data_IF_146891609254
#
_entry.id   IF_146891609254
#
_cell.length_a   1.000
_cell.length_b   1.000
_cell.length_c   1.000
_cell.angle_alpha   90.00
_cell.angle_beta   90.00
_cell.angle_gamma   90.00
#
_symmetry.space_group_name_H-M   'P 1'
#
loop_
_entity.id
_entity.type
_entity.pdbx_description
1 polymer ?
#
# COMPACT_ATOMS: atom_id res chain seq x y z
N UNK A 1 12.52 6.10 15.67
CA UNK A 1 11.54 4.51 15.51
C UNK A 1 11.72 3.73 15.87
N UNK A 2 10.58 2.72 15.57
CA UNK A 2 10.97 1.08 16.04
C UNK A 2 12.08 0.43 15.00
N UNK A 3 12.55 -0.19 15.29
CA UNK A 3 13.23 -1.49 13.85
C UNK A 3 12.74 -2.86 14.31
N UNK A 4 12.57 -3.33 12.80
CA UNK A 4 12.71 -4.68 12.82
C UNK A 4 12.92 -5.25 11.55
N UNK A 5 13.92 -6.40 11.52
CA UNK A 5 14.20 -7.10 10.59
C UNK A 5 14.87 -6.27 9.74
N UNK A 6 15.64 -5.43 10.01
CA UNK A 6 16.23 -4.27 9.75
C UNK A 6 15.98 -3.10 8.92
N UNK A 7 14.55 -2.76 9.17
CA UNK A 7 13.83 -1.87 8.83
C UNK A 7 13.45 -0.71 9.62
N UNK A 8 13.41 0.45 9.63
CA UNK A 8 13.02 1.43 10.52
C UNK A 8 11.67 1.65 10.09
N UNK A 9 10.75 1.50 11.51
CA UNK A 9 9.20 1.41 10.91
C UNK A 9 8.89 3.09 12.22
N UNK A 10 7.99 4.18 11.93
CA UNK A 10 6.58 4.50 12.68
C UNK A 10 5.71 4.77 12.28
N UNK A 11 4.85 4.51 12.73
CA UNK A 11 3.65 4.36 13.04
C UNK A 11 2.79 5.30 13.91
N UNK A 12 1.44 6.38 14.06
CA UNK A 12 0.55 6.90 14.69
C UNK A 12 0.46 5.80 15.61
N UNK A 13 0.04 3.77 15.28
CA UNK A 13 -0.62 3.12 16.47
C UNK A 13 0.50 3.19 17.44
N UNK A 14 2.20 3.76 17.28
CA UNK A 14 3.04 3.81 18.07
C UNK A 14 2.59 4.18 19.43
N UNK A 15 2.00 5.78 18.48
CA UNK A 15 1.81 6.59 19.81
C UNK A 15 0.44 6.88 20.68
N UNK A 16 -0.58 6.04 20.51
CA UNK A 16 -2.03 5.61 20.65
C UNK A 16 -2.09 4.48 21.51
N UNK A 17 -2.75 4.49 22.62
CA UNK A 17 -3.27 3.20 23.38
C UNK A 17 -4.13 2.48 22.23
N UNK A 18 -4.44 1.43 22.14
CA UNK A 18 -5.66 0.62 21.51
C UNK A 18 -6.60 0.74 21.87
N UNK A 19 -7.35 1.01 23.39
CA UNK A 19 -8.31 1.23 24.04
C UNK A 19 -8.87 2.67 23.57
N UNK A 20 -8.05 3.64 23.64
CA UNK A 20 -8.56 4.98 23.17
C UNK A 20 -8.99 5.16 21.64
N UNK A 21 -10.67 5.57 21.80
CA UNK A 21 -10.98 5.99 20.90
C UNK A 21 -10.43 7.21 20.34
N UNK A 22 -9.91 7.14 18.99
CA UNK A 22 -9.19 8.47 18.54
C UNK A 22 -10.18 9.06 17.62
N UNK A 23 -10.77 10.23 17.63
CA UNK A 23 -11.07 11.03 16.52
C UNK A 23 -10.23 11.51 15.67
N UNK A 24 -9.92 10.75 14.37
CA UNK A 24 -8.74 11.81 13.39
C UNK A 24 -9.10 12.88 12.64
N UNK A 25 -9.65 13.89 13.18
CA UNK A 25 -9.45 15.13 12.16
C UNK A 25 -8.47 15.44 11.03
N UNK A 26 -9.34 16.14 9.89
CA UNK A 26 -8.09 16.24 9.27
C UNK A 26 -6.83 16.67 9.40
N UNK A 27 -6.71 17.86 10.36
CA UNK A 27 -5.68 18.91 10.85
C UNK A 27 -5.13 18.01 11.81
N UNK A 28 -5.57 17.06 12.31
CA UNK A 28 -4.79 16.49 13.27
C UNK A 28 -3.88 14.73 12.61
N UNK A 29 -4.64 14.82 11.74
CA UNK A 29 -3.93 13.46 10.77
C UNK A 29 -2.60 13.92 10.17
N UNK A 30 -3.00 15.17 9.60
CA UNK A 30 -1.67 16.22 8.59
C UNK A 30 -0.77 16.63 9.94
N UNK A 31 -0.98 17.04 10.98
CA UNK A 31 0.11 17.64 11.79
C UNK A 31 1.05 15.76 12.13
N UNK A 32 0.27 14.59 12.20
CA UNK A 32 0.60 13.42 12.50
C UNK A 32 1.35 13.23 11.63
N UNK A 33 1.26 12.98 10.74
CA UNK A 33 2.09 13.12 9.41
C UNK A 33 3.04 13.85 9.55
N UNK A 34 3.17 15.11 9.35
CA UNK A 34 4.36 16.05 9.43
C UNK A 34 5.27 15.36 10.91
N UNK A 35 4.57 15.42 11.96
CA UNK A 35 5.51 15.17 13.15
C UNK A 35 6.13 13.81 12.89
N UNK A 36 5.72 12.46 11.33
CA UNK A 36 5.99 11.07 11.56
C UNK A 36 7.63 11.34 10.53
N UNK A 37 7.26 12.31 9.51
CA UNK A 37 8.10 12.96 8.26
C UNK A 37 9.19 13.66 8.90
N UNK A 38 9.11 14.67 9.81
CA UNK A 38 9.80 15.24 10.11
C UNK A 38 10.40 15.70 11.65
N UNK A 39 9.51 14.83 12.33
CA UNK A 39 10.15 14.69 13.63
C UNK A 39 10.70 13.47 14.36
N UNK A 40 10.94 12.10 13.29
CA UNK A 40 11.35 11.10 13.68
C UNK A 40 12.77 11.16 12.92
N UNK A 41 13.93 10.24 13.83
CA UNK A 41 15.32 10.51 13.59
C UNK A 41 15.28 9.10 12.72
N UNK A 42 15.40 9.31 11.22
CA UNK A 42 15.41 8.18 10.13
C UNK A 42 16.60 7.87 10.15
N UNK A 43 17.92 8.93 10.51
CA UNK A 43 19.01 8.88 9.61
C UNK A 43 18.94 8.86 8.42
N UNK A 44 20.57 7.85 8.14
CA UNK A 44 20.57 7.99 6.23
C UNK A 44 19.76 6.67 6.06
N UNK A 45 18.98 6.82 4.80
CA UNK A 45 17.39 5.70 4.08
C UNK A 45 18.05 5.82 2.80
N UNK A 46 18.23 4.78 2.38
CA UNK A 46 17.71 4.18 1.35
C UNK A 46 16.59 4.83 0.16
N UNK A 47 15.25 4.17 0.53
CA UNK A 47 14.19 4.30 0.76
C UNK A 47 13.43 4.86 1.70
N UNK A 48 12.75 5.58 1.32
CA UNK A 48 11.46 5.77 2.46
C UNK A 48 10.00 5.31 2.11
N UNK A 49 9.15 4.37 2.41
CA UNK A 49 8.43 4.13 1.67
C UNK A 49 6.90 4.49 2.92
N UNK A 50 5.78 5.47 2.45
CA UNK A 50 5.19 5.96 3.19
C UNK A 50 3.62 5.63 2.99
N UNK A 51 3.26 4.53 3.51
CA UNK A 51 1.33 3.69 3.52
C UNK A 51 0.49 5.43 3.75
N UNK A 52 -0.28 5.41 2.64
CA UNK A 52 -1.23 6.91 2.98
C UNK A 52 -2.32 6.35 3.34
N UNK A 53 -3.13 7.32 4.28
CA UNK A 53 -4.24 7.01 4.56
C UNK A 53 -5.46 6.75 3.67
N UNK A 54 -6.55 5.99 4.11
CA UNK A 54 -7.37 5.88 2.60
C UNK A 54 -8.20 7.14 1.92
N UNK A 55 -8.01 6.92 0.98
CA UNK A 55 -8.92 8.51 0.18
C UNK A 55 -7.54 9.04 -0.79
N UNK A 56 -8.58 10.35 -1.22
CA UNK A 56 -7.67 11.22 -1.67
C UNK A 56 -7.71 12.53 -1.34
N UNK A 57 -7.75 12.65 -0.07
CA UNK A 57 -8.39 14.03 0.85
C UNK A 57 -7.03 14.79 1.19
N UNK A 58 -7.28 16.00 1.52
CA UNK A 58 -5.99 17.29 1.67
C UNK A 58 -4.96 16.51 2.61
N UNK A 59 -5.00 15.72 3.34
CA UNK A 59 -3.69 14.81 3.86
C UNK A 59 -2.76 14.06 2.96
N UNK A 60 -3.13 13.11 2.19
CA UNK A 60 -2.71 12.92 0.83
C UNK A 60 -1.89 13.72 -0.68
N UNK A 61 -2.85 14.91 -0.41
CA UNK A 61 -2.41 16.06 -1.18
C UNK A 61 -1.31 16.89 -0.54
N UNK A 62 -1.15 17.08 0.55
CA UNK A 62 -0.77 18.37 1.17
C UNK A 62 0.48 17.28 1.55
N UNK A 63 0.65 16.26 1.91
CA UNK A 63 2.22 15.25 1.89
C UNK A 63 2.68 15.04 0.42
N UNK A 64 1.45 15.02 -0.78
CA UNK A 64 2.37 14.72 -1.94
C UNK A 64 2.83 16.46 -2.86
N UNK A 65 2.04 17.45 -2.21
CA UNK A 65 2.69 18.31 -2.41
C UNK A 65 3.62 19.53 -1.41
N UNK A 66 4.19 19.11 0.00
CA UNK A 66 5.21 19.01 0.86
C UNK A 66 6.14 18.03 0.29
N UNK A 67 6.24 17.33 -0.04
CA UNK A 67 7.33 16.32 0.10
C UNK A 67 7.78 15.63 -1.56
N UNK A 68 8.98 16.13 -1.56
CA UNK A 68 9.17 15.79 -3.22
C UNK A 68 9.41 13.99 -3.23
N UNK A 69 8.10 13.74 -3.82
CA UNK A 69 8.03 11.98 -3.89
C UNK A 69 8.67 11.36 -5.06
N UNK A 70 9.25 10.43 -4.99
CA UNK A 70 10.15 10.21 -6.63
C UNK A 70 9.21 9.47 -7.14
N UNK A 71 8.21 8.92 -6.48
CA UNK A 71 6.73 8.29 -6.85
C UNK A 71 5.51 7.58 -6.45
N UNK A 72 4.42 6.90 -6.57
CA UNK A 72 3.56 6.16 -6.33
C UNK A 72 3.25 5.28 -7.04
N UNK A 73 2.51 4.32 -5.90
CA UNK A 73 2.39 3.32 -6.51
C UNK A 73 0.83 3.37 -5.86
N UNK A 74 0.07 2.55 -6.44
CA UNK A 74 -1.52 2.78 -6.38
C UNK A 74 -1.91 0.82 -6.06
N UNK A 75 -2.55 0.82 -4.91
CA UNK A 75 -2.79 -0.40 -4.96
C UNK A 75 -4.55 -0.62 -4.90
N UNK A 76 -5.06 -1.61 -5.36
CA UNK A 76 -6.63 -1.94 -5.83
C UNK A 76 -7.13 -2.87 -5.39
N UNK A 77 -7.97 -3.26 -4.99
CA UNK A 77 -8.97 -4.28 -5.35
C UNK A 77 -9.53 -4.45 -6.71
N UNK A 78 -10.00 -6.04 -7.47
CA UNK A 78 -10.54 -5.94 -8.71
C UNK A 78 -12.11 -5.32 -8.82
N UNK A 79 -12.65 -4.84 -8.07
CA UNK A 79 -13.69 -4.17 -7.95
C UNK A 79 -13.44 -2.83 -8.35
N UNK A 80 -14.81 -2.57 -8.69
CA UNK A 80 -15.50 -1.37 -9.83
C UNK A 80 -15.19 -0.25 -8.51
N UNK A 81 -15.96 -0.66 -7.23
CA UNK A 81 -16.13 0.26 -6.23
C UNK A 81 -14.34 1.11 -5.93
N UNK A 82 -13.49 0.06 -5.66
CA UNK A 82 -12.18 0.39 -5.50
C UNK A 82 -11.60 0.87 -6.76
N UNK A 83 -11.79 0.18 -7.70
CA UNK A 83 -10.84 0.99 -8.76
C UNK A 83 -11.10 2.38 -8.72
N UNK A 84 -12.86 2.88 -8.89
CA UNK A 84 -13.11 4.37 -8.82
C UNK A 84 -12.39 4.99 -7.57
N UNK A 85 -11.52 4.79 -6.60
CA UNK A 85 -10.61 5.46 -5.38
C UNK A 85 -9.40 5.47 -5.85
N UNK A 86 -9.22 4.33 -6.58
CA UNK A 86 -7.52 3.78 -7.84
C UNK A 86 -7.63 5.13 -8.64
N UNK A 87 -8.61 4.97 -9.00
CA UNK A 87 -8.99 6.68 -10.53
C UNK A 87 -8.04 7.53 -9.77
N UNK A 88 -9.11 8.06 -8.81
CA UNK A 88 -9.32 9.70 -7.62
C UNK A 88 -7.46 9.34 -7.16
N UNK A 89 -6.95 8.42 -6.86
CA UNK A 89 -5.50 8.16 -6.32
C UNK A 89 -4.81 8.78 -7.76
N UNK A 90 -4.95 8.10 -8.65
CA UNK A 90 -4.40 8.66 -10.15
C UNK A 90 -4.27 9.45 -10.24
N UNK A 91 -5.03 10.18 -10.71
CA UNK A 91 -5.90 11.82 -11.22
C UNK A 91 -5.07 12.55 -10.12
N UNK A 92 -4.96 12.39 -8.73
CA UNK A 92 -4.32 12.93 -7.44
C UNK A 92 -3.22 13.44 -8.10
N UNK A 93 -2.54 12.49 -8.08
CA UNK A 93 -0.97 12.59 -7.92
C UNK A 93 -0.42 12.99 -9.26
N UNK A 94 -1.32 12.65 -10.16
CA UNK A 94 -1.13 13.28 -11.80
C UNK A 94 -1.16 14.73 -11.60
N UNK A 95 -1.87 14.98 -10.83
CA UNK A 95 -2.45 16.64 -10.48
C UNK A 95 -1.51 17.45 -9.46
N UNK A 96 -0.56 16.79 -9.09
CA UNK A 96 0.60 17.62 -7.89
C UNK A 96 1.73 17.07 -8.82
N UNK A 97 2.14 16.50 -9.64
CA UNK A 97 3.22 16.17 -10.45
C UNK A 97 3.88 14.95 -10.00
N UNK A 98 3.49 14.36 -9.54
CA UNK A 98 4.31 12.56 -8.68
C UNK A 98 4.01 11.92 -9.84
N UNK A 99 5.06 11.05 -10.64
CA UNK A 99 4.83 10.31 -11.12
C UNK A 99 4.18 9.07 -10.64
N UNK A 100 3.00 8.16 -10.53
CA UNK A 100 2.24 6.89 -10.99
C UNK A 100 3.75 6.12 -11.58
N UNK A 101 4.00 5.39 -10.63
CA UNK A 101 5.07 4.17 -11.09
C UNK A 101 4.55 3.07 -11.65
N UNK A 102 3.61 2.50 -11.06
CA UNK A 102 2.55 1.74 -11.18
C UNK A 102 1.28 1.08 -10.45
N UNK A 103 0.40 0.60 -10.51
CA UNK A 103 -0.60 -0.15 -10.32
C UNK A 103 -0.38 -1.67 -9.79
N UNK A 104 -0.72 -2.06 -8.75
CA UNK A 104 -0.96 -3.55 -8.15
C UNK A 104 -2.23 -4.11 -7.90
N UNK A 105 -2.92 -4.93 -8.31
CA UNK A 105 -3.59 -5.43 -8.24
C UNK A 105 -3.66 -6.56 -6.61
N UNK A 106 -4.22 -6.55 -6.00
CA UNK A 106 -4.16 -7.10 -4.85
C UNK A 106 -5.87 -7.95 -4.58
N UNK A 107 -5.54 -9.09 -3.81
CA UNK A 107 -6.90 -9.83 -3.76
C UNK A 107 -7.03 -10.45 -5.15
N UNK A 108 -6.49 -10.50 -6.47
CA UNK A 108 -6.68 -10.71 -7.48
C UNK A 108 -7.52 -11.97 -7.56
N UNK A 109 -7.52 -12.64 -7.15
CA UNK A 109 -7.89 -14.27 -7.23
C UNK A 109 -7.23 -15.29 -5.91
N UNK A 110 -8.26 -15.87 -5.80
CA UNK A 110 -7.63 -17.12 -4.53
C UNK A 110 -7.36 -18.19 -5.35
N UNK A 111 -6.65 -19.15 -5.38
CA UNK A 111 -6.70 -21.11 -5.03
C UNK A 111 -6.85 -21.28 -4.09
N UNK A 112 -7.70 -22.62 -4.59
CA UNK A 112 -8.47 -23.25 -4.13
C UNK A 112 -7.43 -24.33 -3.27
N UNK A 113 -7.31 -24.82 -2.03
CA UNK A 113 -6.76 -25.71 -1.30
C UNK A 113 -6.70 -27.31 -2.31
N UNK A 114 -7.67 -27.54 -2.61
CA UNK A 114 -8.29 -29.00 -2.47
C UNK A 114 -8.01 -29.12 -4.14
N UNK A 115 -8.16 -28.45 -5.25
CA UNK A 115 -8.59 -28.52 -6.61
C UNK A 115 -7.52 -27.57 -7.51
N UNK A 116 -6.61 -26.37 -6.63
CA UNK A 116 -5.75 -25.62 -7.16
C UNK A 116 -5.97 -24.84 -7.92
N UNK A 117 -7.62 -25.00 -8.09
CA UNK A 117 -8.22 -24.15 -9.47
C UNK A 117 -8.32 -22.38 -9.01
N UNK A 118 -8.16 -21.52 -9.46
CA UNK A 118 -8.33 -20.17 -9.53
C UNK A 118 -9.57 -19.38 -9.81
N UNK A 119 -9.55 -18.92 -8.97
CA UNK A 119 -11.47 -18.21 -8.71
C UNK A 119 -11.34 -17.04 -8.53
N UNK A 120 -11.59 -15.64 -9.87
CA UNK A 120 -11.89 -14.44 -9.21
C UNK A 120 -12.75 -14.40 -8.33
N UNK A 121 -13.00 -14.09 -7.21
CA UNK A 121 -13.72 -13.64 -6.27
C UNK A 121 -14.86 -12.67 -6.48
N UNK A 122 -13.61 -11.56 -6.63
CA UNK A 122 -14.09 -10.24 -6.80
C UNK A 122 -13.50 -9.04 -8.60
N UNK A 123 -13.38 -10.16 -9.24
CA UNK A 123 -13.52 -9.82 -10.12
C UNK A 123 -12.56 -10.07 -10.79
N UNK A 124 -12.01 -9.71 -12.79
CA UNK A 124 -11.06 -10.56 -13.34
C UNK A 124 -10.34 -9.20 -14.39
N UNK A 125 -9.09 -9.23 -13.34
CA UNK A 125 -8.23 -7.78 -14.55
C UNK A 125 -8.91 -6.52 -13.96
N UNK A 126 -9.14 -6.52 -13.65
CA UNK A 126 -9.85 -4.74 -13.05
C UNK A 126 -8.96 -3.36 -12.74
N UNK A 127 -7.75 -3.92 -12.68
CA UNK A 127 -6.81 -2.96 -12.12
C UNK A 127 -5.65 -2.94 -13.22
N UNK A 128 -5.50 -3.99 -14.24
CA UNK A 128 -5.01 -4.17 -15.33
C UNK A 128 -5.73 -3.50 -16.33
N UNK A 129 -6.82 -3.88 -16.60
CA UNK A 129 -7.30 -2.90 -17.73
C UNK A 129 -7.65 -1.43 -16.96
N UNK A 130 -7.18 -0.72 -15.96
CA UNK A 130 -7.06 0.31 -15.43
C UNK A 130 -5.93 0.92 -15.59
N UNK A 131 -5.16 0.64 -15.66
CA UNK A 131 -3.30 0.72 -16.05
C UNK A 131 -3.32 0.95 -17.39
N UNK A 132 -3.57 -0.03 -18.51
CA UNK A 132 -3.64 0.42 -19.59
C UNK A 132 -4.62 1.64 -19.94
N UNK A 133 -5.59 1.94 -19.33
CA UNK A 133 -6.59 2.86 -19.57
C UNK A 133 -5.70 4.38 -19.64
N UNK A 134 -4.80 4.61 -18.04
CA UNK A 134 -4.53 5.69 -17.64
C UNK A 134 -2.98 5.61 -18.31
N UNK A 135 -2.35 4.76 -18.77
CA UNK A 135 -1.17 4.53 -19.26
C UNK A 135 0.03 4.10 -18.48
N UNK A 136 -0.55 3.58 -17.27
CA UNK A 136 0.66 3.33 -16.31
C UNK A 136 1.12 1.63 -16.49
N UNK A 137 2.28 1.41 -16.04
CA UNK A 137 2.86 0.00 -15.76
C UNK A 137 1.71 -0.57 -14.63
N UNK A 138 1.39 -2.13 -15.23
CA UNK A 138 0.60 -2.73 -14.30
C UNK A 138 1.61 -3.60 -13.53
N UNK A 139 2.07 -3.49 -12.30
CA UNK A 139 3.13 -4.01 -11.17
C UNK A 139 3.14 -5.69 -11.40
N UNK A 140 1.85 -6.16 -11.24
CA UNK A 140 1.33 -7.25 -10.61
C UNK A 140 0.09 -7.61 -9.73
N UNK A 141 -0.18 -8.87 -9.69
CA UNK A 141 -1.31 -9.41 -8.78
C UNK A 141 -1.40 -10.46 -8.00
N UNK A 142 -1.45 -10.01 -6.50
CA UNK A 142 -1.09 -10.74 -5.66
C UNK A 142 -3.14 -11.76 -5.29
N UNK A 143 -2.42 -12.86 -4.79
CA UNK A 143 -3.61 -13.48 -4.36
C UNK A 143 -4.09 -13.57 -3.15
N UNK A 144 -5.35 -13.77 -2.76
CA UNK A 144 -5.98 -13.99 -1.48
C UNK A 144 -5.41 -15.33 -0.44
N UNK A 145 -4.64 -14.38 -0.04
CA UNK A 145 -3.96 -15.92 1.00
C UNK A 145 -4.33 -16.00 2.41
N UNK A 146 -4.38 -16.96 3.17
CA UNK A 146 -4.59 -17.91 3.89
C UNK A 146 -3.47 -17.55 4.80
N UNK A 147 -2.58 -17.96 4.11
CA UNK A 147 -1.07 -17.76 5.13
C UNK A 147 -0.42 -16.68 5.21
N UNK A 148 -0.67 -16.04 4.45
CA UNK A 148 -0.45 -14.24 4.05
C UNK A 148 -0.85 -13.55 5.31
N UNK A 149 -2.00 -13.41 5.49
CA UNK A 149 -2.88 -13.09 6.67
C UNK A 149 -2.62 -13.23 7.42
N UNK A 150 -2.58 -14.75 8.28
CA UNK A 150 -1.74 -15.07 9.55
C UNK A 150 -0.29 -14.39 10.06
N UNK A 151 0.72 -14.85 8.55
CA UNK A 151 1.74 -13.64 8.92
C UNK A 151 1.45 -12.55 9.20
N UNK A 152 0.74 -11.68 8.16
CA UNK A 152 0.58 -10.42 8.88
C UNK A 152 0.18 -10.36 10.71
N UNK A 153 -0.70 -10.73 10.55
CA UNK A 153 -1.19 -10.89 11.77
C UNK A 153 -0.29 -10.41 12.78
N UNK A 154 0.50 -12.20 12.95
CA UNK A 154 1.92 -12.08 13.66
C UNK A 154 3.12 -11.61 13.38
N UNK A 155 3.16 -10.36 12.95
CA UNK A 155 4.28 -9.39 12.50
C UNK A 155 5.09 -9.99 11.67
N UNK A 156 4.84 -11.10 10.82
CA UNK A 156 5.62 -12.20 10.15
C UNK A 156 5.85 -11.82 8.83
N UNK A 157 6.83 -10.79 8.19
CA UNK A 157 6.40 -10.32 6.72
C UNK A 157 7.30 -11.59 5.93
N UNK A 158 6.15 -11.91 4.59
CA UNK A 158 6.21 -13.13 4.50
C UNK A 158 7.22 -13.44 3.43
N UNK A 159 8.55 -12.58 2.99
CA UNK A 159 9.64 -12.34 2.06
C UNK A 159 10.57 -12.90 3.09
N UNK A 160 10.38 -12.44 4.28
CA UNK A 160 11.57 -13.70 5.38
C UNK A 160 11.21 -14.40 5.77
N UNK A 161 9.96 -14.43 6.06
CA UNK A 161 9.75 -15.72 6.61
C UNK A 161 9.43 -16.79 5.81
N UNK A 162 9.15 -17.01 4.25
CA UNK A 162 9.58 -17.82 2.99
C UNK A 162 10.36 -17.16 2.25
N UNK A 163 11.03 -16.90 2.00
CA UNK A 163 11.80 -16.41 0.92
C UNK A 163 11.56 -17.05 -0.72
N UNK A 164 11.75 -18.51 -0.40
CA UNK A 164 11.37 -19.23 -1.26
C UNK A 164 9.65 -19.13 -1.71
N UNK A 165 8.74 -18.80 -1.16
CA UNK A 165 7.50 -18.68 -1.06
C UNK A 165 6.88 -18.13 -2.68
N UNK A 166 5.96 -18.69 -2.98
CA UNK A 166 5.24 -18.12 -4.29
C UNK A 166 5.16 -16.42 -3.90
N UNK A 167 4.56 -16.32 -2.89
CA UNK A 167 3.77 -14.99 -1.98
C UNK A 167 5.34 -13.90 -2.41
N UNK A 168 6.22 -14.56 -1.76
CA UNK A 168 7.50 -14.10 -1.51
C UNK A 168 8.00 -13.34 -2.94
N UNK A 169 7.98 -14.10 -3.98
CA UNK A 169 8.24 -14.30 -5.61
C UNK A 169 7.18 -13.32 -5.87
N UNK A 170 6.00 -12.96 -5.70
CA UNK A 170 4.69 -12.15 -6.18
C UNK A 170 5.81 -10.86 -5.85
N UNK A 171 5.83 -11.06 -4.19
CA UNK A 171 6.48 -9.04 -3.89
C UNK A 171 7.55 -8.75 -5.06
N UNK A 172 8.92 -9.34 -4.67
CA UNK A 172 9.92 -9.49 -5.61
C UNK A 172 9.88 -9.28 -6.66
N UNK A 173 8.91 -10.06 -7.59
CA UNK A 173 8.42 -9.09 -8.92
C UNK A 173 7.94 -8.00 -9.15
N UNK A 174 7.10 -7.36 -8.13
CA UNK A 174 6.63 -6.16 -8.11
C UNK A 174 7.26 -4.73 -7.67
N UNK A 175 8.30 -5.09 -6.63
CA UNK A 175 9.71 -4.36 -6.19
C UNK A 175 10.82 -4.10 -7.26
#
# INVERSE_FOLDING_TARGET
PLESYGIKCMSIGFLVSVDTPTIWRGPMVMKALEQMFNGVEWGQLDYLIIDLPPGTGDAQLTLAQSSKLSGSIIVSTPQDVALNDARKGINMFKRVNVPVIGLVENMSYFICDNCNEKHYIFSHEGAKKEAEKFQIPFLGSLPIDKELRIQSDEGRPACIDKPEGDIAKKYLEIA
#
